data_IF_086972749935
#
_entry.id   IF_086972749935
#
_cell.length_a   1.000
_cell.length_b   1.000
_cell.length_c   1.000
_cell.angle_alpha   90.00
_cell.angle_beta   90.00
_cell.angle_gamma   90.00
#
_symmetry.space_group_name_H-M   'P 1'
#
loop_
_entity.id
_entity.type
_entity.pdbx_description
1 polymer ?
#
# COMPACT_ATOMS: atom_id res chain seq x y z
N UNK A 1 10.98 9.45 -1.99
CA UNK A 1 9.75 9.02 -2.84
C UNK A 1 8.87 10.02 -2.43
N UNK A 2 7.93 10.45 -3.90
CA UNK A 2 7.01 11.10 -3.58
C UNK A 2 5.56 10.22 -3.96
N UNK A 3 4.40 10.53 -2.83
CA UNK A 3 3.28 9.22 -3.09
C UNK A 3 2.42 9.58 -3.88
N UNK A 4 2.38 8.30 -5.15
CA UNK A 4 1.39 8.66 -6.08
C UNK A 4 0.37 8.60 -6.23
N UNK A 5 0.04 8.74 -5.28
CA UNK A 5 -1.86 9.08 -5.06
C UNK A 5 -1.94 10.44 -4.98
N UNK A 6 -1.16 11.25 -3.63
CA UNK A 6 -1.34 12.72 -3.47
C UNK A 6 0.16 13.34 -3.34
N UNK A 7 1.04 12.92 -4.14
CA UNK A 7 2.19 13.76 -4.01
C UNK A 7 2.53 14.21 -3.45
N UNK A 8 2.72 14.17 -2.06
CA UNK A 8 3.32 14.68 -0.93
C UNK A 8 4.39 13.58 -0.40
N UNK A 9 5.47 13.99 0.17
CA UNK A 9 6.80 13.21 0.46
C UNK A 9 6.02 12.07 1.01
N UNK A 10 7.50 10.82 0.76
CA UNK A 10 6.95 9.79 1.66
C UNK A 10 8.11 9.80 2.36
N UNK A 11 7.74 8.93 3.96
CA UNK A 11 9.17 8.18 4.63
C UNK A 11 9.65 6.90 4.59
N UNK A 12 10.55 6.62 5.40
CA UNK A 12 10.85 5.45 5.13
C UNK A 12 10.74 5.04 6.34
N UNK A 13 9.97 4.11 6.60
CA UNK A 13 9.69 2.79 8.31
C UNK A 13 10.49 1.45 7.84
N UNK A 14 10.93 1.25 8.83
CA UNK A 14 11.67 0.08 8.86
C UNK A 14 11.14 -1.14 10.37
N UNK A 15 10.45 -2.29 9.52
CA UNK A 15 10.58 -2.86 10.45
C UNK A 15 10.82 -4.74 9.98
N UNK A 16 11.75 -5.51 11.37
CA UNK A 16 12.31 -6.75 11.09
C UNK A 16 13.47 -6.51 9.71
N UNK A 17 14.27 -5.27 9.60
CA UNK A 17 15.35 -5.17 8.27
C UNK A 17 14.50 -4.73 7.06
N UNK A 18 13.20 -4.75 6.79
CA UNK A 18 12.55 -4.38 5.73
C UNK A 18 12.20 -2.87 6.26
N UNK A 19 12.71 -2.72 4.79
CA UNK A 19 12.26 -0.92 4.79
C UNK A 19 10.90 -0.69 3.72
N UNK A 20 10.00 -0.10 3.85
CA UNK A 20 8.88 0.48 3.71
C UNK A 20 8.70 1.91 3.16
N UNK A 21 7.91 2.53 2.45
CA UNK A 21 7.75 4.15 2.20
C UNK A 21 6.53 4.42 2.46
N UNK A 22 6.50 5.10 3.94
CA UNK A 22 4.75 5.67 3.83
C UNK A 22 4.37 7.27 3.52
N UNK A 23 3.44 7.27 3.08
CA UNK A 23 3.13 8.67 2.50
C UNK A 23 2.75 9.55 4.05
N UNK A 24 3.56 10.79 3.87
CA UNK A 24 3.15 11.64 5.29
C UNK A 24 2.55 12.49 5.18
N UNK A 25 1.03 11.95 4.50
CA UNK A 25 -0.24 13.19 4.26
C UNK A 25 -1.41 12.37 4.22
N UNK A 26 -1.52 11.15 3.45
CA UNK A 26 -2.52 10.42 3.42
C UNK A 26 -2.38 8.98 3.49
N UNK A 27 -1.16 8.24 4.57
CA UNK A 27 -0.90 7.34 4.86
C UNK A 27 -0.55 5.82 4.10
N UNK A 28 -0.74 6.26 2.99
CA UNK A 28 -0.31 4.70 1.92
C UNK A 28 1.00 4.61 1.83
N UNK A 29 1.47 2.93 1.44
CA UNK A 29 2.24 2.51 2.00
C UNK A 29 2.57 1.77 -0.02
N UNK A 30 3.72 2.40 0.23
CA UNK A 30 5.22 1.36 -0.56
C UNK A 30 5.33 0.66 -0.22
N UNK A 31 5.24 -0.90 -0.92
CA UNK A 31 6.39 -1.96 -0.61
C UNK A 31 7.01 -2.03 -1.45
N UNK A 32 7.77 -2.41 -1.80
CA UNK A 32 9.14 -2.63 -2.75
C UNK A 32 8.93 -4.20 -3.33
N UNK A 33 9.25 -4.92 -4.22
CA UNK A 33 8.92 -6.07 -4.83
C UNK A 33 9.03 -7.37 -4.20
N UNK A 34 7.94 -8.46 -3.50
CA UNK A 34 8.00 -8.92 -2.52
C UNK A 34 8.36 -8.78 -0.96
N UNK A 35 8.41 -7.57 -0.76
CA UNK A 35 8.43 -6.76 0.88
C UNK A 35 7.26 -6.86 1.11
N UNK A 36 5.71 -6.79 0.53
CA UNK A 36 4.23 -6.32 1.23
C UNK A 36 3.71 -8.75 1.64
N UNK A 37 4.25 -9.12 0.51
CA UNK A 37 4.55 -11.06 1.52
C UNK A 37 5.17 -10.96 2.36
N UNK A 38 6.29 -10.80 2.49
CA UNK A 38 7.46 -10.58 3.77
C UNK A 38 6.69 -10.15 4.86
N UNK A 39 5.96 -9.13 4.92
CA UNK A 39 5.69 -8.30 6.00
C UNK A 39 4.11 -8.37 6.09
N UNK A 40 3.24 -10.10 5.85
CA UNK A 40 2.37 -9.97 5.90
C UNK A 40 1.28 -10.70 7.21
N UNK A 41 2.63 -10.98 8.00
CA UNK A 41 2.03 -11.71 9.37
C UNK A 41 0.98 -10.95 10.16
N UNK A 42 0.02 -10.76 10.47
CA UNK A 42 -1.07 -10.13 11.25
C UNK A 42 -0.65 -9.00 12.49
N UNK A 43 -0.21 -9.49 12.75
CA UNK A 43 0.76 -8.59 14.20
C UNK A 43 1.55 -7.52 13.48
N UNK A 44 2.57 -7.49 12.03
CA UNK A 44 3.08 -6.43 11.46
C UNK A 44 1.96 -5.01 11.12
N UNK A 45 1.15 -6.06 10.23
CA UNK A 45 0.26 -4.81 9.84
C UNK A 45 -0.35 -4.16 10.80
N UNK A 46 -0.55 -4.33 11.70
CA UNK A 46 -0.80 -2.95 13.17
C UNK A 46 0.23 -1.97 13.35
N UNK A 47 1.35 -2.40 13.01
CA UNK A 47 2.43 -1.72 13.43
C UNK A 47 2.56 -0.46 12.25
N UNK A 48 2.62 -1.35 10.82
CA UNK A 48 3.34 -0.58 9.51
C UNK A 48 2.09 0.11 9.17
N UNK A 49 1.20 -0.09 9.05
CA UNK A 49 -0.67 0.19 8.58
C UNK A 49 -0.86 1.11 9.50
N UNK A 50 -0.50 1.60 10.58
CA UNK A 50 -0.85 2.63 11.53
C UNK A 50 -2.55 3.60 10.78
N UNK A 51 -2.80 3.54 9.49
CA UNK A 51 -3.58 4.90 9.04
C UNK A 51 -4.72 4.65 9.44
N UNK A 52 -5.84 5.93 9.64
CA UNK A 52 -6.57 5.75 9.39
C UNK A 52 -7.66 5.08 8.32
N UNK A 53 -8.54 3.95 7.96
CA UNK A 53 -8.78 3.60 6.73
C UNK A 53 -9.88 4.02 6.23
N UNK A 54 -10.13 5.20 7.10
CA UNK A 54 -11.48 6.18 6.44
C UNK A 54 -10.76 7.42 5.70
N UNK A 55 -9.25 8.31 6.05
CA UNK A 55 -8.40 8.72 5.08
C UNK A 55 -8.24 7.73 3.93
N UNK A 56 -7.92 6.16 3.42
CA UNK A 56 -7.63 5.72 2.66
C UNK A 56 -8.73 5.62 1.84
N UNK A 57 -10.05 5.20 2.51
CA UNK A 57 -11.30 5.02 1.40
C UNK A 57 -11.26 6.36 0.49
N UNK A 58 -11.03 7.56 1.32
CA UNK A 58 -10.85 9.00 0.27
C UNK A 58 -10.32 9.10 -0.77
N UNK A 59 -9.14 8.09 -0.72
CA UNK A 59 -7.94 8.03 -1.90
C UNK A 59 -8.74 6.96 -2.29
N UNK A 60 -9.72 5.81 -2.43
CA UNK A 60 -10.00 5.24 -3.41
C UNK A 60 -10.34 5.63 -4.72
N UNK A 61 -10.88 7.00 -4.96
CA UNK A 61 -10.92 7.90 -6.33
C UNK A 61 -9.99 8.10 -7.13
N UNK A 62 -8.75 8.17 -6.50
CA UNK A 62 -7.65 8.32 -7.33
C UNK A 62 -7.02 6.79 -7.78
N UNK A 63 -7.46 6.12 -8.78
CA UNK A 63 -7.46 4.95 -9.40
C UNK A 63 -6.41 4.52 -10.24
N UNK A 64 -5.73 5.77 -10.72
CA UNK A 64 -5.21 6.20 -12.20
C UNK A 64 -3.88 6.54 -11.59
N UNK A 65 -2.98 5.86 -11.21
CA UNK A 65 -1.59 6.57 -10.46
C UNK A 65 -0.14 5.20 -11.27
N UNK A 66 0.74 5.93 -11.20
CA UNK A 66 2.08 5.53 -12.11
C UNK A 66 3.10 5.17 -10.74
N UNK A 67 3.67 4.26 -11.43
CA UNK A 67 4.83 3.56 -10.67
C UNK A 67 5.92 4.84 -9.88
N UNK A 68 6.09 5.17 -8.74
CA UNK A 68 6.71 6.15 -8.37
C UNK A 68 8.40 6.07 -8.91
N UNK A 69 8.76 4.44 -9.03
CA UNK A 69 9.99 3.80 -9.37
C UNK A 69 10.28 4.01 -10.85
N UNK A 70 9.08 3.65 -11.92
CA UNK A 70 9.52 3.89 -13.05
C UNK A 70 8.61 4.73 -14.26
N UNK A 71 7.82 4.97 -13.33
CA UNK A 71 6.94 6.68 -14.36
C UNK A 71 5.77 5.50 -15.19
N UNK A 72 5.48 4.29 -15.26
CA UNK A 72 4.78 3.50 -16.35
C UNK A 72 3.52 3.61 -15.21
N UNK A 73 2.36 3.21 -15.61
CA UNK A 73 0.77 3.36 -15.31
C UNK A 73 0.74 2.07 -14.10
N UNK A 74 -0.06 1.31 -13.20
CA UNK A 74 0.29 0.87 -12.48
C UNK A 74 -0.85 -0.31 -12.44
N UNK A 75 -0.94 -1.79 -12.27
CA UNK A 75 -2.31 -2.28 -12.39
C UNK A 75 -2.82 -2.37 -11.28
N UNK A 76 -4.14 -2.21 -11.14
CA UNK A 76 -4.89 -2.02 -10.21
C UNK A 76 -5.75 -3.41 -10.13
N UNK A 77 -5.85 -3.74 -8.70
CA UNK A 77 -6.77 -4.78 -7.95
C UNK A 77 -7.46 -4.60 -7.17
N UNK A 78 -8.73 -4.81 -7.22
CA UNK A 78 -10.23 -4.93 -7.09
C UNK A 78 -10.97 -6.15 -6.79
N UNK A 79 -10.80 -6.50 -5.09
CA UNK A 79 -11.73 -7.27 -4.63
C UNK A 79 -13.57 -6.81 -4.52
N UNK A 80 -14.56 -7.47 -5.01
CA UNK A 80 -15.58 -7.22 -5.07
C UNK A 80 -16.51 -7.88 -4.16
N UNK A 81 -15.81 -8.61 -3.50
CA UNK A 81 -16.24 -9.59 -2.02
C UNK A 81 -16.79 -8.22 -0.95
N UNK A 82 -16.73 -9.51 0.40
CA UNK A 82 -17.05 -8.21 1.52
C UNK A 82 -15.88 -7.76 1.68
N UNK A 83 -14.62 -8.59 1.65
CA UNK A 83 -13.49 -7.71 1.82
C UNK A 83 -13.34 -5.95 1.42
N UNK A 84 -13.85 -5.97 0.27
CA UNK A 84 -13.50 -4.84 -0.06
C UNK A 84 -12.11 -4.40 -0.59
N UNK A 85 -11.27 -5.43 -0.72
CA UNK A 85 -9.85 -5.32 -1.01
C UNK A 85 -9.42 -4.42 -1.92
N UNK A 86 -8.60 -3.34 -2.14
CA UNK A 86 -8.42 -2.34 -3.35
C UNK A 86 -6.51 -2.41 -3.17
N UNK A 87 -5.94 -2.13 -3.96
CA UNK A 87 -4.14 -1.91 -3.92
C UNK A 87 -3.82 -1.63 -5.53
N UNK A 88 -2.78 -1.02 -5.50
CA UNK A 88 -1.97 -0.72 -6.91
C UNK A 88 -0.81 -1.69 -7.21
N UNK A 89 -0.93 -2.12 -8.34
CA UNK A 89 0.81 -2.94 -8.52
C UNK A 89 1.70 -2.56 -9.73
N UNK A 90 2.82 -2.78 -9.48
CA UNK A 90 3.90 -2.44 -10.65
C UNK A 90 4.85 -4.30 -10.54
N UNK A 91 4.34 -5.00 -11.70
CA UNK A 91 4.68 -6.11 -11.42
C UNK A 91 6.53 -6.11 -11.80
N UNK A 92 6.94 -5.02 -12.10
CA UNK A 92 8.10 -5.05 -11.68
C UNK A 92 9.14 -4.37 -10.51
N UNK A 93 8.68 -3.35 -9.91
CA UNK A 93 8.82 -2.74 -8.47
C UNK A 93 8.64 -2.61 -7.42
N UNK A 94 6.95 -3.67 -7.06
CA UNK A 94 6.12 -3.23 -6.05
C UNK A 94 4.65 -2.86 -5.76
N UNK A 95 3.87 -2.59 -4.74
CA UNK A 95 2.79 -2.11 -4.26
C UNK A 95 2.80 -1.35 -3.62
N UNK A 96 1.53 -0.57 -4.00
CA UNK A 96 0.54 0.35 -3.34
C UNK A 96 0.01 0.26 -2.85
N UNK A 97 -0.81 0.18 -1.25
CA UNK A 97 -1.57 0.22 -0.39
C UNK A 97 -1.90 1.54 0.26
N UNK A 98 -2.93 1.98 -0.27
CA UNK A 98 -3.56 2.66 0.75
C UNK A 98 -4.05 2.32 2.06
N UNK A 99 -4.22 3.61 2.74
CA UNK A 99 -4.43 3.59 4.77
C UNK A 99 -5.42 2.51 4.55
N UNK A 100 -5.09 1.55 5.33
CA UNK A 100 -6.03 0.63 5.67
C UNK A 100 -5.78 -0.87 4.90
N UNK A 101 -5.80 -0.64 3.49
CA UNK A 101 -5.53 -1.93 2.74
C UNK A 101 -4.41 -2.64 2.48
N UNK A 102 -3.35 -2.63 3.69
CA UNK A 102 -2.67 -3.46 3.62
C UNK A 102 -2.93 -4.21 4.65
N UNK A 103 -3.71 -3.89 5.49
CA UNK A 103 -3.98 -4.61 6.47
C UNK A 103 -5.46 -6.01 6.16
N UNK A 104 -6.37 -5.54 5.12
CA UNK A 104 -7.39 -6.22 4.59
C UNK A 104 -6.36 -7.24 3.79
N UNK A 105 -5.46 -6.80 2.88
CA UNK A 105 -4.61 -7.47 2.47
C UNK A 105 -4.17 -8.95 2.64
N UNK A 106 -3.22 -8.35 3.66
CA UNK A 106 -2.99 -9.82 5.15
C UNK A 106 -3.82 -10.58 5.41
N UNK A 107 -5.33 -9.94 5.94
CA UNK A 107 -6.22 -11.00 6.42
C UNK A 107 -6.90 -12.14 5.13
N UNK A 108 -6.59 -11.30 4.10
CA UNK A 108 -7.06 -12.48 2.78
C UNK A 108 -5.57 -13.15 2.68
N UNK A 109 -4.98 -13.10 2.48
CA UNK A 109 -3.98 -13.97 2.54
C UNK A 109 -3.72 -15.34 3.02
N UNK A 110 -4.33 -15.26 4.14
CA UNK A 110 -5.01 -16.81 5.12
C UNK A 110 -6.41 -17.31 5.35
N UNK A 111 -7.30 -16.95 3.93
CA UNK A 111 -8.63 -17.31 3.71
C UNK A 111 -8.54 -18.59 3.04
#
# INVERSE_FOLDING_TARGET
MDCPKCKAPMEEVTYDQIMIDRCTKCLGLWFDKGEAEALSDRWVTEYIDAGDPSLGEQMDEIDAIDCPRCGKPMRRYFDISESQLQYEECDEHGKFFDAGEFTRWAENQYQ
#
